data_IF_748608858908
#
_entry.id   IF_748608858908
#
_cell.length_a   1.000
_cell.length_b   1.000
_cell.length_c   1.000
_cell.angle_alpha   90.00
_cell.angle_beta   90.00
_cell.angle_gamma   90.00
#
_symmetry.space_group_name_H-M   'P 1'
#
loop_
_entity.id
_entity.type
_entity.pdbx_description
1 polymer ?
#
# COMPACT_ATOMS: atom_id res chain seq x y z
N UNK A 1 11.16 31.06 -5.24
CA UNK A 1 10.65 31.47 -4.14
C UNK A 1 8.62 31.80 -4.71
N UNK A 2 8.28 30.96 -3.79
CA UNK A 2 6.77 30.93 -3.90
C UNK A 2 6.32 30.64 -2.60
N UNK A 3 6.54 31.67 -1.61
CA UNK A 3 6.00 31.09 -0.27
C UNK A 3 4.46 31.64 -0.18
N UNK A 4 3.94 30.64 -0.64
CA UNK A 4 2.53 30.46 0.08
C UNK A 4 2.09 29.90 0.83
N UNK A 5 1.45 30.62 2.12
CA UNK A 5 1.34 30.42 3.93
C UNK A 5 -0.45 30.26 2.93
N UNK A 6 -0.93 28.65 2.28
CA UNK A 6 -1.60 27.99 2.37
C UNK A 6 -2.41 27.61 4.21
N UNK A 7 -3.44 28.25 4.32
CA UNK A 7 -4.10 27.92 5.79
C UNK A 7 -4.38 26.39 5.68
N UNK A 8 -3.37 25.49 6.84
CA UNK A 8 -3.17 24.64 7.07
C UNK A 8 -5.09 23.52 6.78
N UNK A 9 -5.15 22.32 6.13
CA UNK A 9 -6.43 21.97 6.48
C UNK A 9 -6.64 21.43 7.52
N UNK A 10 -7.99 21.78 7.98
CA UNK A 10 -8.88 21.13 9.46
C UNK A 10 -7.84 19.90 9.85
N UNK A 11 -7.40 18.90 8.78
CA UNK A 11 -6.88 17.48 9.14
C UNK A 11 -5.54 17.73 9.44
N UNK A 12 -4.96 18.65 9.06
CA UNK A 12 -3.25 19.06 9.22
C UNK A 12 -3.33 19.51 10.39
N UNK A 13 -4.34 20.92 10.91
CA UNK A 13 -4.27 21.19 12.07
C UNK A 13 -4.74 20.26 13.60
N UNK A 14 -5.68 19.82 13.25
CA UNK A 14 -5.77 18.28 14.31
C UNK A 14 -4.82 17.52 14.17
N UNK A 15 -3.49 16.96 13.18
CA UNK A 15 -3.06 16.17 13.59
C UNK A 15 -1.64 16.52 14.20
N UNK A 16 -1.67 17.60 13.73
CA UNK A 16 -0.57 18.41 14.62
C UNK A 16 -0.46 18.64 16.16
N UNK A 17 -2.00 19.66 16.33
CA UNK A 17 -1.71 19.14 17.93
C UNK A 17 -2.08 18.09 18.35
N UNK A 18 -2.48 17.38 18.13
CA UNK A 18 -2.78 16.19 18.91
C UNK A 18 -1.15 15.19 19.00
N UNK A 19 -0.17 15.00 17.83
CA UNK A 19 1.05 15.09 17.79
C UNK A 19 1.77 16.13 18.49
N UNK A 20 2.00 17.66 18.56
CA UNK A 20 2.73 18.40 19.95
C UNK A 20 2.06 18.10 21.46
N UNK A 21 0.60 17.38 21.43
CA UNK A 21 0.45 17.50 22.74
C UNK A 21 1.15 15.98 23.75
N UNK A 22 1.35 15.33 22.73
CA UNK A 22 2.19 14.27 23.41
C UNK A 22 3.89 14.09 22.67
N UNK A 23 4.44 15.28 22.37
CA UNK A 23 5.96 14.73 21.77
C UNK A 23 6.69 15.50 22.44
N UNK A 24 7.90 14.65 22.49
CA UNK A 24 8.98 15.67 23.32
C UNK A 24 10.29 15.01 22.61
N UNK A 25 11.27 15.44 22.49
CA UNK A 25 12.74 15.59 22.30
C UNK A 25 13.06 13.83 22.36
N UNK A 26 13.33 13.18 21.25
CA UNK A 26 13.61 11.41 20.95
C UNK A 26 12.86 10.73 21.28
N UNK A 27 11.34 10.91 21.52
CA UNK A 27 10.03 10.16 21.62
C UNK A 27 10.13 9.59 20.22
N UNK A 28 9.75 8.38 20.04
CA UNK A 28 10.28 7.31 19.04
C UNK A 28 8.29 6.74 18.88
N UNK A 29 7.44 7.05 19.88
CA UNK A 29 6.02 6.74 19.54
C UNK A 29 4.86 7.36 20.39
N UNK A 30 4.11 7.81 19.95
CA UNK A 30 3.28 9.17 20.96
C UNK A 30 1.94 7.99 20.57
N UNK A 31 1.15 7.29 21.67
CA UNK A 31 -0.27 6.54 21.40
C UNK A 31 -0.96 8.22 21.85
N UNK A 32 -2.55 7.77 20.90
CA UNK A 32 -3.60 8.99 20.98
C UNK A 32 -4.85 8.05 20.83
N UNK A 33 -6.20 8.54 21.85
CA UNK A 33 -7.48 8.21 21.31
C UNK A 33 -8.09 8.62 20.18
N UNK A 34 -9.32 8.25 19.47
CA UNK A 34 -10.22 8.57 18.93
C UNK A 34 -10.67 10.39 19.20
N UNK A 35 -10.80 10.04 21.28
CA UNK A 35 -10.90 11.52 21.77
C UNK A 35 -10.47 12.36 21.60
N UNK A 36 -9.40 12.48 21.22
CA UNK A 36 -8.52 13.67 21.17
C UNK A 36 -8.29 14.47 19.74
N UNK A 37 -9.26 13.88 18.80
CA UNK A 37 -9.61 14.69 17.55
C UNK A 37 -11.20 15.92 18.26
N UNK A 38 -11.65 15.49 19.14
CA UNK A 38 -12.74 16.18 19.92
C UNK A 38 -12.48 17.67 20.66
N UNK A 39 -11.11 17.11 22.08
CA UNK A 39 -10.30 18.03 22.45
C UNK A 39 -9.61 18.55 21.51
N UNK A 40 -9.18 18.17 20.55
CA UNK A 40 -8.23 19.47 19.96
C UNK A 40 -9.10 20.47 19.11
N UNK A 41 -10.61 19.87 18.59
CA UNK A 41 -10.95 20.54 17.68
C UNK A 41 -11.87 21.82 18.56
N UNK A 42 -11.91 21.28 20.06
CA UNK A 42 -12.08 22.19 20.75
C UNK A 42 -11.33 23.53 21.02
N UNK A 43 -10.04 22.77 21.33
CA UNK A 43 -9.32 23.89 22.07
C UNK A 43 -8.55 24.86 20.58
N UNK A 44 -8.24 24.19 19.51
CA UNK A 44 -8.22 25.00 18.43
C UNK A 44 -9.32 25.97 17.70
N UNK A 45 -10.75 26.06 17.78
CA UNK A 45 -11.73 26.35 17.75
C UNK A 45 -12.54 25.98 15.93
N UNK A 46 -12.34 24.52 15.98
CA UNK A 46 -12.28 24.34 14.37
C UNK A 46 -13.22 23.76 14.47
N UNK A 47 -14.22 23.84 13.26
CA UNK A 47 -15.75 22.78 13.89
C UNK A 47 -14.76 21.13 13.19
N UNK A 48 -15.32 20.03 14.23
CA UNK A 48 -15.15 18.97 14.27
C UNK A 48 -15.18 18.24 12.94
N UNK A 49 -14.47 17.22 12.16
CA UNK A 49 -15.26 17.03 11.09
C UNK A 49 -16.16 15.85 11.31
N UNK A 50 -16.71 15.75 10.65
CA UNK A 50 -18.20 14.82 10.51
C UNK A 50 -17.70 12.88 10.38
N UNK A 51 -16.47 12.81 9.70
CA UNK A 51 -15.91 11.45 9.19
C UNK A 51 -14.37 11.64 10.52
N UNK A 52 -14.61 11.65 11.75
CA UNK A 52 -13.30 11.62 12.19
C UNK A 52 -12.21 10.29 11.46
N UNK A 53 -12.83 8.93 11.10
CA UNK A 53 -12.03 8.08 10.31
C UNK A 53 -10.99 8.76 9.02
N UNK A 54 -12.10 9.78 8.45
CA UNK A 54 -11.51 10.49 7.00
C UNK A 54 -10.07 10.75 7.47
N UNK A 55 -10.17 11.33 8.87
CA UNK A 55 -8.82 12.12 8.99
C UNK A 55 -7.40 11.97 9.19
N UNK A 56 -7.62 10.55 9.95
CA UNK A 56 -6.33 9.08 9.75
C UNK A 56 -6.41 8.31 8.32
N UNK A 57 -7.52 7.91 7.87
CA UNK A 57 -7.57 7.48 6.46
C UNK A 57 -6.54 8.68 5.48
N UNK A 58 -7.12 9.99 5.27
CA UNK A 58 -6.30 11.00 4.87
C UNK A 58 -4.95 11.18 4.77
N UNK A 59 -4.54 11.40 6.04
CA UNK A 59 -2.87 11.07 6.15
C UNK A 59 -2.30 10.23 6.26
N UNK A 60 -2.75 8.91 6.06
CA UNK A 60 -1.79 7.60 5.85
C UNK A 60 -1.76 7.27 4.79
N UNK A 61 -2.88 8.03 3.85
CA UNK A 61 -2.77 7.89 2.19
C UNK A 61 -2.88 8.32 1.03
N UNK A 62 -3.46 9.71 1.27
CA UNK A 62 -3.42 10.97 0.41
C UNK A 62 -2.87 12.03 0.68
N UNK A 63 -2.78 12.31 2.07
CA UNK A 63 -2.25 13.76 2.37
C UNK A 63 -0.57 13.76 3.12
N UNK A 64 -0.05 14.19 2.61
CA UNK A 64 1.17 14.34 3.42
C UNK A 64 0.86 14.99 4.60
N UNK A 65 2.10 14.14 5.65
CA UNK A 65 1.88 14.88 7.01
C UNK A 65 1.95 16.20 7.22
N UNK A 66 1.12 16.93 8.51
CA UNK A 66 1.93 18.27 8.34
C UNK A 66 3.35 18.54 8.67
N UNK A 67 3.29 19.97 7.93
CA UNK A 67 5.19 20.15 7.83
C UNK A 67 5.65 20.23 9.07
N UNK A 68 5.14 20.93 10.01
CA UNK A 68 5.88 21.06 11.81
C UNK A 68 5.64 19.91 11.91
N UNK A 69 5.01 18.44 11.87
CA UNK A 69 5.46 17.69 12.31
C UNK A 69 6.32 16.28 11.71
N UNK A 70 6.55 17.17 10.43
CA UNK A 70 7.34 16.88 9.38
C UNK A 70 9.04 16.97 9.62
N UNK A 71 8.61 18.19 10.21
CA UNK A 71 10.28 19.08 10.94
C UNK A 71 10.92 18.37 11.77
N UNK A 72 10.30 17.64 12.95
CA UNK A 72 10.68 16.93 13.85
C UNK A 72 11.29 15.53 13.30
N UNK A 73 11.59 15.31 12.40
CA UNK A 73 11.32 13.92 11.70
C UNK A 73 13.02 14.06 11.89
N UNK A 74 14.01 12.99 12.86
CA UNK A 74 15.10 12.59 12.05
C UNK A 74 15.61 12.04 10.78
N UNK A 75 17.00 12.16 10.38
CA UNK A 75 17.51 11.73 9.03
C UNK A 75 17.01 10.62 8.73
N UNK A 76 16.74 9.76 7.73
CA UNK A 76 16.29 8.15 7.30
C UNK A 76 14.83 7.70 8.07
N UNK A 77 14.05 8.60 8.66
CA UNK A 77 13.40 8.28 9.38
C UNK A 77 11.74 9.08 9.33
N UNK A 78 10.82 8.70 9.32
CA UNK A 78 9.34 8.84 9.14
C UNK A 78 8.62 9.04 10.57
N UNK A 79 7.40 10.13 10.28
CA UNK A 79 6.08 10.05 11.32
C UNK A 79 5.15 8.95 10.24
N UNK A 80 5.03 7.81 11.17
CA UNK A 80 3.35 7.46 9.83
C UNK A 80 2.85 7.54 11.51
N UNK A 81 0.84 6.77 10.82
CA UNK A 81 0.33 6.84 11.81
C UNK A 81 -0.17 5.22 11.60
N UNK A 82 -0.17 4.52 12.78
CA UNK A 82 -0.68 3.22 12.99
C UNK A 82 -1.78 3.08 13.39
N UNK A 83 -2.51 2.16 13.18
CA UNK A 83 -3.98 1.53 14.31
C UNK A 83 -3.34 0.34 15.30
N UNK A 84 -3.57 1.14 16.69
CA UNK A 84 -3.39 0.09 17.71
C UNK A 84 -4.49 -0.67 18.61
N UNK A 85 -5.46 -0.67 17.70
CA UNK A 85 -6.87 -1.04 18.64
C UNK A 85 -8.53 -0.37 18.01
N UNK A 86 -8.72 -0.56 18.80
CA UNK A 86 -10.32 0.03 18.25
C UNK A 86 -10.49 1.50 18.50
N UNK A 87 -10.29 1.96 17.86
CA UNK A 87 -10.57 3.83 18.23
C UNK A 87 -8.77 4.54 18.67
N UNK A 88 -7.84 4.06 18.21
CA UNK A 88 -6.90 3.41 19.54
C UNK A 88 -5.61 3.76 18.17
N UNK A 89 -5.00 4.93 18.16
CA UNK A 89 -3.45 5.08 17.10
C UNK A 89 -2.60 5.12 17.82
N UNK A 90 -1.55 5.26 17.60
CA UNK A 90 0.35 5.82 17.68
C UNK A 90 1.10 6.56 16.37
N UNK A 91 0.95 7.94 16.62
CA UNK A 91 2.29 7.58 15.86
C UNK A 91 3.72 6.74 16.19
N UNK A 92 4.36 6.38 15.59
CA UNK A 92 5.34 6.18 15.81
C UNK A 92 6.55 6.19 14.57
N UNK A 93 7.82 6.16 15.01
CA UNK A 93 8.52 6.75 13.89
C UNK A 93 9.34 5.73 13.25
N UNK A 94 9.02 5.31 11.96
CA UNK A 94 9.44 4.23 11.11
C UNK A 94 10.83 4.64 10.22
N UNK A 95 11.40 3.64 9.96
CA UNK A 95 12.63 3.77 8.68
C UNK A 95 11.70 4.13 7.28
N UNK A 96 12.38 5.43 7.33
CA UNK A 96 11.91 5.74 6.11
C UNK A 96 12.26 5.09 4.51
N UNK A 97 11.39 3.96 3.87
CA UNK A 97 11.59 2.98 3.42
C UNK A 97 11.07 3.53 2.18
N UNK A 98 11.22 4.07 1.42
CA UNK A 98 9.96 3.97 0.63
C UNK A 98 10.63 3.38 -0.77
N UNK A 99 9.69 2.38 -0.77
CA UNK A 99 9.67 1.58 -2.11
C UNK A 99 9.07 2.26 -3.39
N UNK A 100 9.97 2.22 -4.15
CA UNK A 100 9.22 2.57 -5.76
C UNK A 100 9.94 1.79 -6.61
N UNK A 101 9.16 1.86 -7.62
CA UNK A 101 9.76 0.79 -8.83
C UNK A 101 11.11 1.33 -9.63
N UNK A 102 12.06 -0.27 -9.11
CA UNK A 102 13.81 0.47 -9.76
C UNK A 102 13.64 0.58 -11.24
N UNK A 103 13.85 1.95 -11.64
CA UNK A 103 14.17 1.84 -13.54
C UNK A 103 15.60 1.22 -14.04
N UNK A 104 16.43 0.66 -13.17
CA UNK A 104 17.60 -0.49 -13.49
C UNK A 104 17.19 -1.46 -13.98
N UNK A 105 15.49 -2.30 -13.43
CA UNK A 105 15.47 -3.49 -13.66
C UNK A 105 14.78 -4.12 -15.12
N UNK A 106 15.17 -4.70 -15.93
CA UNK A 106 14.52 -5.16 -16.94
C UNK A 106 13.33 -5.76 -17.54
N UNK A 107 12.86 -4.78 -18.06
CA UNK A 107 11.47 -5.14 -18.59
C UNK A 107 10.74 -6.11 -19.01
N UNK A 108 9.98 -7.26 -18.69
CA UNK A 108 9.59 -8.43 -19.30
C UNK A 108 8.19 -8.37 -20.08
N UNK A 109 8.37 -8.56 -21.22
CA UNK A 109 6.84 -8.12 -22.15
C UNK A 109 6.65 -9.26 -22.26
N UNK A 110 5.04 -8.56 -21.82
CA UNK A 110 4.09 -10.15 -22.46
C UNK A 110 3.23 -10.10 -23.16
N UNK A 111 1.89 -10.64 -23.99
CA UNK A 111 0.88 -10.47 -24.41
C UNK A 111 -0.27 -9.87 -23.15
N UNK A 112 -0.67 -8.88 -23.72
CA UNK A 112 -1.72 -8.30 -23.26
C UNK A 112 -2.99 -9.52 -23.32
N UNK A 113 -3.46 -10.00 -22.48
CA UNK A 113 -4.57 -10.72 -22.43
C UNK A 113 -6.03 -10.19 -22.27
N UNK A 114 -6.02 -8.42 -21.62
CA UNK A 114 -7.03 -8.11 -21.28
C UNK A 114 -8.42 -7.33 -22.23
N UNK A 115 -9.35 -8.19 -22.05
CA UNK A 115 -10.33 -7.83 -23.19
C UNK A 115 -10.18 -6.40 -23.59
N UNK A 116 -10.26 -5.33 -24.79
CA UNK A 116 -10.75 -4.51 -25.05
C UNK A 116 -11.69 -3.96 -24.46
N UNK A 117 -12.87 -4.66 -24.00
CA UNK A 117 -13.89 -3.59 -23.62
C UNK A 117 -13.63 -3.17 -22.01
N UNK A 118 -12.80 -4.34 -21.38
CA UNK A 118 -12.08 -3.52 -19.98
C UNK A 118 -11.50 -2.09 -20.24
N UNK A 119 -10.78 -2.07 -21.26
CA UNK A 119 -9.55 -0.83 -21.21
C UNK A 119 -11.14 0.42 -21.79
N UNK A 120 -12.07 -0.18 -22.69
CA UNK A 120 -12.98 1.15 -23.04
C UNK A 120 -13.74 1.33 -21.68
N UNK A 121 -14.00 0.24 -20.90
CA UNK A 121 -15.03 1.19 -19.05
C UNK A 121 -13.89 1.46 -18.35
N UNK A 122 -12.81 1.15 -17.83
CA UNK A 122 -12.32 1.23 -17.15
C UNK A 122 -12.63 2.39 -16.05
N UNK A 123 -12.99 2.97 -15.25
CA UNK A 123 -12.92 4.13 -14.53
C UNK A 123 -11.94 4.71 -13.76
N UNK A 124 -11.29 4.17 -12.76
CA UNK A 124 -10.08 4.32 -11.90
C UNK A 124 -8.41 3.82 -12.17
N UNK A 125 -7.76 4.02 -11.78
CA UNK A 125 -6.63 3.76 -12.30
C UNK A 125 -5.70 2.44 -11.81
N UNK A 126 -6.81 2.34 -10.17
CA UNK A 126 -6.72 1.17 -9.35
C UNK A 126 -7.11 -0.24 -9.89
N UNK A 127 -8.67 0.08 -10.13
CA UNK A 127 -9.20 -1.15 -10.39
C UNK A 127 -8.86 -1.41 -11.89
N UNK A 128 -8.64 -0.51 -12.94
CA UNK A 128 -7.30 -1.01 -14.07
C UNK A 128 -6.45 -1.67 -13.79
N UNK A 129 -5.74 -1.34 -12.55
CA UNK A 129 -4.81 -2.15 -12.58
C UNK A 129 -4.99 -3.47 -12.12
N UNK A 130 -5.71 -3.38 -11.12
CA UNK A 130 -6.11 -5.35 -10.60
C UNK A 130 -7.01 -5.74 -11.68
N UNK A 131 -7.60 -5.31 -12.98
CA UNK A 131 -7.83 -6.49 -13.79
C UNK A 131 -7.15 -6.50 -14.89
N UNK A 132 -6.06 -5.70 -15.39
CA UNK A 132 -4.54 -6.36 -16.07
C UNK A 132 -3.90 -6.96 -15.35
N UNK A 133 -3.41 -7.51 -13.70
CA UNK A 133 -3.47 -7.68 -13.23
C UNK A 133 -4.17 -9.19 -13.07
N UNK A 134 -4.83 -9.32 -13.12
CA UNK A 134 -6.18 -10.96 -13.24
C UNK A 134 -5.58 -11.41 -14.31
N UNK A 135 -6.67 -10.65 -15.44
CA UNK A 135 -6.78 -11.05 -16.90
C UNK A 135 -4.93 -11.41 -17.90
N UNK A 136 -4.03 -11.23 -17.05
CA UNK A 136 -2.57 -11.76 -17.70
C UNK A 136 -2.11 -12.40 -16.50
N UNK A 137 -2.88 -12.73 -15.96
CA UNK A 137 -2.16 -13.76 -14.86
C UNK A 137 -0.68 -13.68 -14.02
N UNK A 138 -0.90 -11.91 -14.10
CA UNK A 138 0.85 -11.55 -13.60
C UNK A 138 1.32 -11.99 -12.41
N UNK A 139 0.06 -12.38 -11.26
CA UNK A 139 0.46 -13.16 -10.26
C UNK A 139 1.05 -14.67 -10.19
N UNK A 140 0.32 -15.47 -11.09
CA UNK A 140 1.22 -17.35 -11.36
C UNK A 140 2.31 -16.75 -11.73
N UNK A 141 2.40 -15.70 -13.24
CA UNK A 141 3.56 -15.38 -13.76
C UNK A 141 5.09 -15.20 -12.93
N UNK A 142 4.86 -14.23 -11.54
CA UNK A 142 5.13 -13.57 -10.88
C UNK A 142 6.03 -14.86 -9.54
N UNK A 143 4.79 -15.07 -9.33
CA UNK A 143 5.12 -16.04 -7.84
C UNK A 143 5.47 -17.44 -8.44
N UNK A 144 5.08 -17.96 -9.99
CA UNK A 144 5.61 -19.50 -9.92
C UNK A 144 4.32 -20.18 -9.59
N UNK A 145 2.64 -19.34 -9.27
CA UNK A 145 2.14 -20.64 -8.56
C UNK A 145 0.91 -20.67 -9.78
N UNK A 146 0.36 -21.20 -9.29
CA UNK A 146 -1.15 -21.72 -9.75
C UNK A 146 -2.25 -20.34 -8.85
N UNK A 147 -2.52 -19.43 -9.29
CA UNK A 147 -3.84 -18.91 -8.46
C UNK A 147 -4.75 -18.66 -8.85
N UNK A 148 -5.77 -17.87 -8.14
CA UNK A 148 -6.95 -17.66 -8.43
C UNK A 148 -7.70 -16.84 -7.03
N UNK A 149 -8.17 -16.03 -7.69
CA UNK A 149 -8.98 -14.60 -7.17
C UNK A 149 -9.80 -15.04 -6.41
N UNK A 150 -9.99 -14.82 -5.16
CA UNK A 150 -10.95 -15.02 -4.18
C UNK A 150 -12.14 -13.77 -3.46
N UNK A 151 -12.15 -12.80 -3.41
CA UNK A 151 -12.44 -11.62 -3.09
C UNK A 151 -11.45 -10.24 -3.59
N UNK A 152 -12.21 -9.31 -4.10
CA UNK A 152 -11.85 -7.84 -3.93
C UNK A 152 -12.29 -7.46 -2.74
N UNK A 153 -11.61 -5.84 -3.20
CA UNK A 153 -12.41 -4.89 -1.59
C UNK A 153 -12.79 -5.40 -0.30
N UNK A 154 -11.68 -6.62 0.16
CA UNK A 154 -12.33 -6.78 1.19
C UNK A 154 -12.00 -5.98 2.49
N UNK A 155 -13.00 -5.56 3.17
CA UNK A 155 -13.35 -4.80 4.09
C UNK A 155 -13.34 -5.71 5.12
N UNK A 156 -12.79 -5.80 6.04
CA UNK A 156 -11.82 -6.84 7.00
C UNK A 156 -11.13 -6.60 8.59
N UNK A 157 -11.06 -6.74 8.96
CA UNK A 157 -10.83 -6.63 10.81
C UNK A 157 -9.07 -7.56 10.98
N UNK A 158 -8.23 -6.77 11.87
CA UNK A 158 -7.37 -7.67 12.58
C UNK A 158 -7.34 -7.61 13.84
N UNK A 159 -7.50 -8.68 14.87
CA UNK A 159 -7.48 -8.61 16.16
C UNK A 159 -6.18 -7.71 16.54
N UNK A 160 -6.15 -6.64 17.70
CA UNK A 160 -5.23 -5.87 18.03
C UNK A 160 -5.26 -4.61 17.11
N UNK A 161 -5.50 -4.47 15.76
CA UNK A 161 -4.87 -3.35 14.84
C UNK A 161 -6.15 -2.25 14.27
N UNK A 162 -7.39 -3.11 13.98
CA UNK A 162 -8.72 -2.13 13.67
C UNK A 162 -8.91 -2.82 12.04
N UNK A 163 -9.76 -2.17 11.54
CA UNK A 163 -10.43 -2.36 10.51
C UNK A 163 -9.20 -2.14 9.43
N UNK A 164 -9.60 -2.76 8.26
CA UNK A 164 -8.88 -2.83 6.91
C UNK A 164 -9.21 -3.62 5.57
N UNK A 165 -8.63 -2.88 4.64
CA UNK A 165 -8.99 -2.83 3.45
C UNK A 165 -7.91 -3.83 2.52
N UNK A 166 -8.44 -4.97 1.52
CA UNK A 166 -7.03 -5.67 0.94
C UNK A 166 -8.11 -6.01 -0.20
N UNK A 167 -7.55 -4.72 -0.87
CA UNK A 167 -7.58 -4.70 -2.98
C UNK A 167 -8.19 -6.18 -2.99
N UNK A 168 -7.17 -6.73 -3.06
CA UNK A 168 -7.67 -8.27 -3.91
C UNK A 168 -6.55 -9.61 -3.24
N UNK A 169 -7.40 -10.45 -3.04
CA UNK A 169 -7.22 -11.67 -2.22
C UNK A 169 -6.98 -12.87 -3.58
N UNK A 170 -6.27 -13.15 -3.25
CA UNK A 170 -5.54 -15.01 -3.86
C UNK A 170 -5.41 -15.92 -3.09
N UNK A 171 -5.68 -16.77 -3.56
CA UNK A 171 -5.40 -18.42 -2.95
C UNK A 171 -4.49 -19.14 -4.13
N UNK A 172 -3.58 -20.07 -3.86
CA UNK A 172 -2.40 -20.43 -4.90
C UNK A 172 -2.39 -21.75 -4.77
N UNK A 173 -1.49 -22.64 -5.46
CA UNK A 173 -1.00 -23.60 -5.32
C UNK A 173 0.12 -23.92 -5.83
N UNK A 174 1.47 -24.00 -5.79
CA UNK A 174 3.18 -24.58 -6.34
C UNK A 174 2.42 -26.12 -6.84
N UNK A 175 3.74 -26.29 -7.52
CA UNK A 175 4.41 -27.86 -7.88
C UNK A 175 3.76 -28.66 -7.29
N UNK A 176 4.37 -28.59 -6.03
CA UNK A 176 4.36 -29.45 -4.64
C UNK A 176 2.79 -29.77 -3.46
N UNK A 177 2.01 -28.93 -4.30
CA UNK A 177 0.85 -28.82 -3.65
C UNK A 177 0.70 -28.04 -1.99
N UNK A 178 1.91 -27.27 -2.25
CA UNK A 178 1.24 -26.29 -0.95
C UNK A 178 0.51 -24.70 -1.58
N UNK A 179 -0.19 -24.84 -0.42
CA UNK A 179 -1.50 -23.58 -0.18
C UNK A 179 -0.79 -22.27 0.38
N UNK A 180 -1.19 -21.26 -0.91
CA UNK A 180 -0.84 -19.95 -0.52
C UNK A 180 -2.07 -18.98 -0.48
N UNK A 181 -2.29 -18.15 0.60
CA UNK A 181 -2.79 -16.87 0.37
C UNK A 181 -2.25 -15.55 -0.12
N UNK A 182 -2.61 -14.51 -0.75
CA UNK A 182 -1.71 -13.68 -1.59
C UNK A 182 -2.78 -12.55 -0.92
N UNK A 183 -2.61 -11.51 -0.34
CA UNK A 183 -2.95 -10.29 -0.07
C UNK A 183 -2.18 -9.15 -1.18
N UNK A 184 -3.15 -8.74 -2.01
CA UNK A 184 -2.81 -7.53 -3.30
C UNK A 184 -3.15 -6.76 -3.04
N UNK A 185 -2.44 -5.35 -2.86
CA UNK A 185 -2.45 -3.93 -2.67
C UNK A 185 -2.05 -3.51 -4.09
N UNK A 186 -3.06 -2.35 -4.93
CA UNK A 186 -2.76 -1.82 -5.91
C UNK A 186 -2.72 -0.20 -5.62
N UNK A 187 -2.12 0.32 -6.39
CA UNK A 187 -1.36 1.76 -6.31
C UNK A 187 -0.92 1.88 -7.49
N UNK A 188 -2.17 3.30 -7.99
CA UNK A 188 -1.85 4.12 -8.57
C UNK A 188 -1.14 5.38 -8.82
N UNK A 189 -0.88 5.83 -9.75
CA UNK A 189 0.04 6.74 -10.60
C UNK A 189 1.17 6.99 -9.15
N UNK A 190 1.33 8.39 -8.33
CA UNK A 190 2.05 8.33 -7.55
C UNK A 190 1.88 7.85 -6.11
N UNK A 191 0.87 7.18 -5.77
CA UNK A 191 0.58 6.48 -5.00
C UNK A 191 2.30 5.69 -4.58
N UNK A 192 2.19 5.83 -2.69
CA UNK A 192 3.36 4.94 -2.29
C UNK A 192 2.82 3.15 -2.14
N UNK A 193 3.79 2.57 -2.22
CA UNK A 193 3.64 1.30 -1.22
C UNK A 193 3.75 0.89 0.42
N UNK A 194 2.91 0.96 1.03
CA UNK A 194 2.82 1.26 2.87
C UNK A 194 2.97 -0.06 3.81
N UNK A 195 4.14 0.30 4.24
CA UNK A 195 5.01 -0.65 4.98
C UNK A 195 3.46 -1.18 6.18
N UNK A 196 2.66 -0.05 6.54
CA UNK A 196 1.49 -0.34 7.26
C UNK A 196 0.49 -1.30 6.65
N UNK A 197 0.31 -0.90 5.56
CA UNK A 197 -0.77 -1.89 4.82
C UNK A 197 -0.21 -3.23 4.50
N UNK A 198 0.88 -3.66 3.91
CA UNK A 198 1.94 -4.99 4.42
C UNK A 198 1.72 -5.43 5.69
N UNK A 199 1.93 -5.08 6.83
CA UNK A 199 1.74 -5.43 8.12
C UNK A 199 0.62 -6.21 8.25
N UNK A 200 -0.51 -4.80 7.99
CA UNK A 200 -1.75 -5.15 7.94
C UNK A 200 -2.46 -6.62 7.39
N UNK A 201 -2.31 -6.49 6.04
CA UNK A 201 -2.58 -7.53 5.28
C UNK A 201 -1.79 -8.83 5.81
N UNK A 202 -0.80 -8.95 6.24
CA UNK A 202 -0.17 -10.20 6.28
C UNK A 202 -0.52 -10.37 7.47
N UNK A 203 -0.57 -9.89 9.04
CA UNK A 203 -1.22 -10.18 10.19
C UNK A 203 -2.85 -10.39 10.09
N UNK A 204 -3.40 -10.60 8.92
CA UNK A 204 -5.36 -10.70 8.53
C UNK A 204 -4.95 -12.20 8.04
N UNK A 205 -4.08 -11.96 6.91
CA UNK A 205 -3.96 -13.35 6.25
C UNK A 205 -3.60 -14.15 7.79
N UNK A 206 -2.16 -13.99 8.14
CA UNK A 206 -1.70 -15.33 9.26
C UNK A 206 -2.72 -15.41 10.63
N UNK A 207 -3.90 -14.88 11.01
CA UNK A 207 -4.83 -14.76 12.03
C UNK A 207 -5.90 -15.55 11.22
N UNK A 208 -6.27 -15.36 9.91
CA UNK A 208 -7.45 -15.98 9.08
C UNK A 208 -6.87 -17.21 8.55
N UNK A 209 -5.60 -17.80 8.07
CA UNK A 209 -5.55 -18.63 7.54
C UNK A 209 -4.10 -19.42 8.02
N UNK A 210 -4.12 -19.23 9.26
CA UNK A 210 -3.00 -19.82 10.39
C UNK A 210 -2.13 -20.96 9.11
N UNK A 211 -2.71 -22.11 8.35
CA UNK A 211 -1.69 -23.38 8.11
C UNK A 211 -2.04 -22.52 6.35
N UNK A 212 -1.79 -21.58 5.85
CA UNK A 212 -1.30 -21.40 4.40
C UNK A 212 -0.18 -20.68 4.36
N UNK A 213 0.80 -20.26 3.68
CA UNK A 213 1.89 -19.04 3.61
C UNK A 213 1.43 -18.08 2.74
N UNK A 214 1.63 -17.05 3.31
CA UNK A 214 1.46 -15.65 3.56
C UNK A 214 2.55 -15.19 2.60
N UNK A 215 1.85 -14.57 0.96
CA UNK A 215 3.02 -13.76 0.16
C UNK A 215 2.52 -12.76 -0.46
N UNK A 216 2.85 -11.36 0.47
CA UNK A 216 1.92 -10.13 0.27
C UNK A 216 2.46 -9.43 -0.90
N UNK A 217 1.67 -9.02 -2.01
CA UNK A 217 2.09 -8.62 -3.07
C UNK A 217 1.62 -6.93 -3.50
N UNK A 218 2.19 -6.04 -3.68
CA UNK A 218 2.13 -4.75 -4.25
C UNK A 218 2.31 -4.90 -5.63
N UNK A 219 1.36 -4.71 -6.88
CA UNK A 219 0.81 -4.08 -7.66
C UNK A 219 1.04 -2.40 -7.99
N UNK A 220 2.37 -1.95 -9.01
CA UNK A 220 2.05 -0.68 -9.34
C UNK A 220 1.94 -0.30 -10.93
N UNK A 221 1.04 0.76 -11.31
CA UNK A 221 1.61 1.69 -12.24
C UNK A 221 2.68 2.40 -12.56
N UNK A 222 4.06 1.72 -13.37
CA UNK A 222 4.93 2.74 -14.05
C UNK A 222 4.55 3.54 -15.45
N UNK A 223 3.90 3.20 -15.84
CA UNK A 223 3.39 3.88 -17.30
C UNK A 223 1.61 2.79 -17.55
N UNK A 224 1.17 3.37 -18.25
CA UNK A 224 -0.59 2.61 -18.57
C UNK A 224 -0.24 1.04 -19.01
N UNK A 225 1.10 0.89 -19.53
CA UNK A 225 1.34 -0.37 -20.26
C UNK A 225 2.11 -1.35 -19.45
N UNK A 226 3.42 -0.70 -18.53
CA UNK A 226 3.85 -1.38 -17.65
C UNK A 226 3.60 -1.22 -16.20
N UNK A 227 3.71 -2.78 -15.49
CA UNK A 227 3.04 -2.93 -14.21
C UNK A 227 4.40 -3.05 -13.02
N UNK A 228 4.90 -2.86 -12.35
CA UNK A 228 5.61 -3.25 -11.35
C UNK A 228 5.07 -4.23 -10.27
N UNK A 229 5.23 -5.45 -10.24
CA UNK A 229 5.08 -6.46 -8.71
C UNK A 229 6.21 -6.50 -8.22
N UNK A 230 6.09 -6.23 -7.09
CA UNK A 230 6.68 -6.31 -5.85
C UNK A 230 6.26 -7.61 -4.83
N UNK A 231 6.91 -8.67 -4.21
CA UNK A 231 6.83 -9.33 -3.36
C UNK A 231 7.18 -8.86 -1.96
N UNK A 232 6.66 -8.81 -0.60
CA UNK A 232 7.25 -7.44 0.77
C UNK A 232 7.01 -8.70 2.01
N UNK A 233 8.17 -8.37 2.29
CA UNK A 233 7.75 -9.35 3.94
C UNK A 233 8.16 -8.20 4.86
N UNK A 234 7.52 -7.74 5.98
CA UNK A 234 7.97 -7.21 7.45
C UNK A 234 9.08 -8.28 7.97
N UNK A 235 10.39 -7.37 7.97
CA UNK A 235 11.64 -8.33 8.95
C UNK A 235 11.94 -7.15 9.96
N UNK A 236 11.67 -7.09 11.35
CA UNK A 236 12.02 -6.15 12.33
C UNK A 236 11.01 -4.52 11.98
N UNK A 237 10.45 -5.25 11.84
CA UNK A 237 9.13 -4.11 11.30
C UNK A 237 9.69 -2.96 10.43
N UNK A 238 10.20 -3.54 9.35
CA UNK A 238 10.86 -3.13 8.36
C UNK A 238 10.31 -3.76 7.16
N UNK A 239 9.31 -2.50 6.33
CA UNK A 239 9.18 -3.17 4.86
C UNK A 239 10.33 -3.71 3.98
N UNK A 240 10.91 -4.93 3.44
CA UNK A 240 11.38 -5.33 2.55
C UNK A 240 11.23 -5.75 1.48
N UNK A 241 12.11 -5.61 0.14
CA UNK A 241 11.49 -6.62 -1.35
C UNK A 241 12.31 -7.56 -1.14
N UNK A 242 11.33 -9.01 -1.11
CA UNK A 242 11.90 -10.44 -1.79
C UNK A 242 12.12 -10.21 -2.89
N UNK A 243 11.36 -9.98 -4.10
CA UNK A 243 11.30 -9.76 -5.37
C UNK A 243 11.01 -8.46 -5.62
N UNK A 244 11.33 -8.11 -7.36
CA UNK A 244 10.35 -7.23 -8.31
C UNK A 244 10.96 -7.52 -9.10
N UNK A 245 9.78 -7.57 -10.52
CA UNK A 245 9.39 -7.56 -11.66
C UNK A 245 8.62 -6.70 -12.63
N UNK A 246 9.16 -6.20 -13.08
CA UNK A 246 8.25 -5.07 -14.24
C UNK A 246 7.77 -5.73 -15.66
N UNK A 247 6.65 -5.89 -15.30
CA UNK A 247 6.24 -6.35 -16.80
C UNK A 247 5.41 -5.62 -17.84
N UNK A 248 6.02 -5.37 -19.27
CA UNK A 248 5.23 -5.10 -20.11
C UNK A 248 4.34 -5.44 -20.89
N UNK A 249 2.90 -5.33 -20.90
CA UNK A 249 1.70 -5.82 -22.30
C UNK A 249 1.74 -5.00 -22.83
N UNK A 250 1.41 -6.07 -23.81
CA UNK A 250 2.07 -5.64 -25.61
C UNK A 250 1.29 -6.58 -26.34
N UNK A 251 0.80 -5.92 -27.58
CA UNK A 251 0.14 -6.96 -28.80
C UNK A 251 1.17 -7.84 -28.59
N UNK A 252 1.00 -9.17 -29.23
CA UNK A 252 1.82 -10.09 -29.58
C UNK A 252 2.36 -10.31 -30.71
N UNK A 253 2.02 -9.24 -31.85
CA UNK A 253 2.63 -8.65 -33.19
C UNK A 253 4.24 -7.99 -32.29
N UNK A 254 4.07 -7.38 -31.52
CA UNK A 254 5.36 -6.38 -31.33
C UNK A 254 6.30 -7.21 -30.18
N UNK A 255 6.27 -8.86 -29.90
CA UNK A 255 6.86 -9.09 -29.41
C UNK A 255 8.36 -10.01 -29.94
N UNK A 256 9.35 -9.67 -29.90
CA UNK A 256 10.87 -9.99 -30.49
C UNK A 256 11.20 -11.85 -29.74
N UNK A 257 10.54 -12.64 -31.19
CA UNK A 257 10.76 -14.28 -30.72
C UNK A 257 12.08 -14.02 -30.46
N UNK A 258 13.60 -14.08 -30.55
CA UNK A 258 14.33 -14.02 -30.62
C UNK A 258 14.26 -13.63 -28.50
N UNK A 259 13.85 -12.38 -28.05
CA UNK A 259 13.89 -11.70 -26.73
C UNK A 259 13.10 -12.76 -25.94
N UNK A 260 11.88 -13.38 -26.35
CA UNK A 260 10.73 -14.20 -25.73
C UNK A 260 11.60 -15.72 -25.30
N UNK A 261 13.02 -16.19 -26.37
CA UNK A 261 13.61 -17.22 -25.76
C UNK A 261 14.88 -16.89 -24.87
N UNK A 262 16.02 -15.49 -24.98
CA UNK A 262 16.57 -15.51 -24.13
C UNK A 262 16.31 -14.62 -23.01
N UNK A 263 14.81 -14.42 -22.38
CA UNK A 263 15.03 -13.92 -21.41
C UNK A 263 15.27 -15.31 -20.21
N UNK A 264 15.35 -16.19 -20.68
CA UNK A 264 16.38 -17.57 -19.17
C UNK A 264 17.57 -17.41 -19.12
N UNK A 265 18.50 -16.40 -19.80
CA UNK A 265 19.51 -16.10 -19.61
C UNK A 265 20.11 -15.24 -19.08
#
# INVERSE_FOLDING_TARGET
MNDTTKTPSRYHQLIEKIFFDGYSEGITEIPFERKAFKEAAQELDIALPDNLGDVIYSIRFRTPMPAKVLATQPVGREWIIELVGRAKYRFRLATANRIVPNPNLAVIRIPDNTPEIIGAYALDDEQALLAKVRYNRLIDIFLGLTTFSLQNHLRTSVKGVGQIEIDELYVGLDKYGCHYVIPVQAKGGSDQISAVQTAQDTAWCTQKYPTLRCRAISAQFVSSDQIALFELKMDDDELKVVEERHYKLVPAGELDRKEIVDYRS
#
